data_IF_424482324461
#
_entry.id   IF_424482324461
#
_cell.length_a   1.000
_cell.length_b   1.000
_cell.length_c   1.000
_cell.angle_alpha   90.00
_cell.angle_beta   90.00
_cell.angle_gamma   90.00
#
_symmetry.space_group_name_H-M   'P 1'
#
loop_
_entity.id
_entity.type
_entity.pdbx_description
1 polymer ?
#
# COMPACT_ATOMS: atom_id res chain seq x y z
N UNK A 1 63.49 27.57 -20.84
CA UNK A 1 61.97 28.15 -20.31
C UNK A 1 61.06 27.36 -21.58
N UNK A 2 61.03 26.20 -21.09
CA UNK A 2 60.14 25.20 -21.92
C UNK A 2 59.47 23.88 -21.07
N UNK A 3 58.13 24.45 -20.06
CA UNK A 3 57.66 23.09 -19.31
C UNK A 3 56.51 23.67 -18.67
N UNK A 4 55.32 24.03 -19.71
CA UNK A 4 54.31 24.29 -18.87
C UNK A 4 52.84 23.94 -19.64
N UNK A 5 53.06 23.73 -20.49
CA UNK A 5 52.42 23.29 -21.67
C UNK A 5 51.38 21.80 -21.52
N UNK A 6 52.42 20.79 -20.73
CA UNK A 6 51.55 19.71 -21.15
C UNK A 6 50.96 19.11 -19.49
N UNK A 7 50.51 20.03 -18.37
CA UNK A 7 49.81 19.23 -17.34
C UNK A 7 48.58 19.81 -17.25
N UNK A 8 47.96 21.23 -18.17
CA UNK A 8 46.89 21.33 -18.51
C UNK A 8 45.74 20.12 -19.30
N UNK A 9 46.33 19.56 -19.82
CA UNK A 9 45.65 18.60 -21.00
C UNK A 9 45.38 17.74 -20.37
N UNK A 10 46.15 17.49 -19.44
CA UNK A 10 45.77 15.58 -18.76
C UNK A 10 44.45 15.45 -18.04
N UNK A 11 44.59 16.79 -17.13
CA UNK A 11 43.29 17.14 -15.91
C UNK A 11 42.13 17.51 -16.48
N UNK A 12 41.72 17.82 -18.19
CA UNK A 12 40.31 18.14 -18.87
C UNK A 12 40.27 16.51 -19.45
N UNK A 13 41.45 16.02 -19.32
CA UNK A 13 40.65 14.38 -20.12
C UNK A 13 39.93 13.55 -18.65
N UNK A 14 40.34 13.68 -17.65
CA UNK A 14 40.30 12.45 -16.62
C UNK A 14 38.65 13.33 -16.25
N UNK A 15 38.25 14.75 -16.12
CA UNK A 15 36.85 14.86 -15.52
C UNK A 15 36.06 14.47 -16.95
N UNK A 16 36.07 14.39 -18.05
CA UNK A 16 34.91 13.94 -19.06
C UNK A 16 34.64 12.76 -19.07
N UNK A 17 36.02 11.96 -18.80
CA UNK A 17 35.64 10.12 -18.25
C UNK A 17 34.73 9.95 -17.07
N UNK A 18 34.71 10.47 -16.36
CA UNK A 18 34.25 10.50 -15.41
C UNK A 18 32.54 10.80 -15.40
N UNK A 19 32.23 11.56 -15.64
CA UNK A 19 30.87 12.31 -16.18
C UNK A 19 30.62 11.12 -17.17
N UNK A 20 30.93 10.69 -18.28
CA UNK A 20 30.57 9.56 -19.07
C UNK A 20 30.40 8.56 -18.31
N UNK A 21 31.00 7.68 -17.44
CA UNK A 21 30.84 7.00 -16.67
C UNK A 21 29.66 6.58 -15.53
N UNK A 22 29.59 7.80 -14.97
CA UNK A 22 28.57 8.07 -14.15
C UNK A 22 26.63 8.00 -14.35
N UNK A 23 27.01 9.14 -15.94
CA UNK A 23 25.72 8.89 -16.87
C UNK A 23 25.30 7.41 -17.38
N UNK A 24 26.54 6.76 -17.67
CA UNK A 24 26.01 5.47 -18.28
C UNK A 24 25.50 4.68 -16.99
N UNK A 25 25.89 4.79 -15.59
CA UNK A 25 26.01 3.51 -14.49
C UNK A 25 24.07 4.18 -13.96
N UNK A 26 23.97 5.74 -13.86
CA UNK A 26 22.52 6.25 -13.82
C UNK A 26 21.52 5.64 -14.68
N UNK A 27 21.74 5.34 -15.66
CA UNK A 27 20.85 5.15 -17.64
C UNK A 27 20.94 3.45 -16.86
N UNK A 28 22.15 2.81 -16.35
CA UNK A 28 21.70 1.64 -16.26
C UNK A 28 20.41 1.17 -14.90
N UNK A 29 20.96 1.82 -14.18
CA UNK A 29 20.34 1.49 -12.80
C UNK A 29 18.82 1.93 -12.53
N UNK A 30 18.15 2.86 -13.47
CA UNK A 30 17.03 3.17 -13.58
C UNK A 30 16.37 2.10 -14.18
N UNK A 31 17.02 1.78 -15.63
CA UNK A 31 17.13 0.53 -16.59
C UNK A 31 16.41 -0.41 -15.63
N UNK A 32 17.30 -0.73 -14.75
CA UNK A 32 17.15 -2.15 -13.97
C UNK A 32 15.84 -1.96 -12.97
N UNK A 33 15.61 -0.49 -12.18
CA UNK A 33 14.45 -0.65 -11.53
C UNK A 33 13.35 -0.61 -12.53
N UNK A 34 13.04 -0.26 -13.46
CA UNK A 34 11.97 -0.33 -14.33
C UNK A 34 11.60 -1.61 -14.99
N UNK A 35 12.58 -2.12 -14.87
CA UNK A 35 12.40 -4.04 -14.93
C UNK A 35 11.73 -4.38 -13.71
N UNK A 36 12.34 -4.28 -12.22
CA UNK A 36 11.83 -4.48 -10.97
C UNK A 36 10.78 -4.10 -11.16
N UNK A 37 10.15 -3.09 -11.38
CA UNK A 37 8.21 -2.62 -11.41
C UNK A 37 7.63 -3.49 -12.42
N UNK A 38 7.82 -3.65 -13.28
CA UNK A 38 7.52 -4.66 -14.28
C UNK A 38 6.94 -6.00 -13.59
N UNK A 39 8.18 -6.98 -13.44
CA UNK A 39 8.33 -7.67 -12.82
C UNK A 39 7.79 -7.92 -11.51
N UNK A 40 7.42 -6.70 -10.33
CA UNK A 40 6.13 -6.60 -9.42
C UNK A 40 4.82 -6.39 -9.89
N UNK A 41 4.48 -5.78 -11.20
CA UNK A 41 3.23 -6.13 -11.32
C UNK A 41 2.49 -7.45 -12.59
N UNK A 42 3.58 -8.06 -13.24
CA UNK A 42 3.63 -9.02 -13.42
C UNK A 42 3.30 -10.20 -12.49
N UNK A 43 4.35 -10.27 -11.48
CA UNK A 43 3.61 -10.95 -10.20
C UNK A 43 2.83 -10.58 -9.86
N UNK A 44 2.42 -10.11 -9.23
CA UNK A 44 0.84 -9.18 -8.47
C UNK A 44 -0.38 -9.74 -9.49
N UNK A 45 -0.18 -10.02 -10.78
CA UNK A 45 -1.17 -10.35 -11.24
C UNK A 45 -1.07 -11.81 -11.71
N UNK A 46 -0.10 -12.45 -11.81
CA UNK A 46 0.01 -13.92 -11.78
C UNK A 46 -0.21 -14.53 -10.71
N UNK A 47 0.05 -14.80 -9.99
CA UNK A 47 -0.36 -15.90 -8.63
C UNK A 47 0.67 -14.97 -7.13
N UNK A 48 -0.22 -15.85 -5.90
CA UNK A 48 0.52 -15.99 -4.89
C UNK A 48 1.76 -15.58 -4.52
N UNK A 49 1.85 -17.02 -5.22
CA UNK A 49 3.60 -17.54 -5.01
C UNK A 49 4.37 -16.60 -5.33
N UNK A 50 3.99 -16.00 -6.75
CA UNK A 50 4.89 -14.91 -7.30
C UNK A 50 5.01 -13.52 -6.66
N UNK A 51 3.93 -13.28 -6.50
CA UNK A 51 3.70 -11.84 -5.47
C UNK A 51 4.98 -11.95 -4.52
N UNK A 52 4.46 -13.30 -3.37
CA UNK A 52 6.13 -13.24 -2.34
C UNK A 52 7.00 -13.18 -2.53
N UNK A 53 7.36 -14.34 -3.79
CA UNK A 53 8.51 -13.76 -4.21
C UNK A 53 9.27 -12.43 -4.60
N UNK A 54 8.37 -11.72 -5.22
CA UNK A 54 8.51 -10.37 -5.38
C UNK A 54 9.01 -9.41 -4.25
N UNK A 55 8.05 -9.26 -3.42
CA UNK A 55 7.91 -9.29 -2.41
C UNK A 55 9.31 -9.16 -1.34
N UNK A 56 9.88 -10.55 -1.41
CA UNK A 56 10.88 -11.04 -0.74
C UNK A 56 12.51 -10.62 -0.82
N UNK A 57 12.12 -10.30 -2.73
CA UNK A 57 13.31 -10.50 -3.42
C UNK A 57 13.99 -8.67 -3.78
N UNK A 58 12.40 -7.83 -3.91
CA UNK A 58 13.01 -6.49 -4.48
C UNK A 58 12.14 -5.66 -3.13
N UNK A 59 11.68 -5.63 -2.22
CA UNK A 59 10.81 -4.98 -1.23
C UNK A 59 12.38 -4.89 -0.35
N UNK A 60 12.92 -2.91 -0.17
CA UNK A 60 13.74 -2.92 1.02
C UNK A 60 13.07 -3.51 2.62
N UNK A 61 14.29 -3.89 3.45
CA UNK A 61 13.73 -4.44 4.79
C UNK A 61 12.32 -3.35 5.50
N UNK A 62 13.02 -2.12 5.59
CA UNK A 62 12.54 -0.78 5.81
C UNK A 62 11.63 -0.53 5.18
N UNK A 63 10.93 -1.39 3.88
CA UNK A 63 10.21 -0.85 2.57
C UNK A 63 9.25 -0.34 3.26
N UNK A 64 7.85 0.46 2.50
CA UNK A 64 6.98 0.16 3.31
C UNK A 64 5.47 -0.20 1.69
N UNK A 65 4.52 -0.83 1.73
CA UNK A 65 3.28 -0.73 0.23
C UNK A 65 2.22 0.14 1.27
N UNK A 66 1.95 1.30 0.75
CA UNK A 66 0.56 2.29 1.24
C UNK A 66 -0.53 1.36 0.00
N UNK A 67 -1.56 0.50 0.69
CA UNK A 67 -2.55 0.21 0.25
C UNK A 67 -3.67 1.33 0.03
N UNK A 68 -3.71 2.42 -0.02
CA UNK A 68 -4.26 3.62 0.25
C UNK A 68 -4.67 4.33 1.43
N UNK A 69 -5.92 5.47 1.27
CA UNK A 69 -6.28 6.54 2.44
C UNK A 69 -7.82 5.88 2.58
N UNK A 70 -8.08 5.55 4.21
CA UNK A 70 -9.61 5.76 4.09
C UNK A 70 -9.61 6.75 5.38
N UNK A 71 -11.31 7.23 5.58
CA UNK A 71 -11.81 8.13 6.60
C UNK A 71 -12.12 6.74 7.39
N UNK A 72 -11.63 7.38 8.62
CA UNK A 72 -12.16 6.25 9.72
C UNK A 72 -11.25 6.20 11.21
N UNK A 73 -10.71 5.93 12.09
CA UNK A 73 -9.90 5.41 13.80
C UNK A 73 -9.06 5.12 13.04
N UNK A 74 -8.63 4.76 12.20
CA UNK A 74 -7.45 3.61 12.16
C UNK A 74 -6.65 3.02 12.89
N UNK A 75 -6.98 1.78 12.98
CA UNK A 75 -6.99 0.54 13.72
C UNK A 75 -7.29 -0.66 12.44
N UNK A 76 -6.58 -1.28 13.23
CA UNK A 76 -6.88 -2.88 12.39
C UNK A 76 -6.68 -4.10 13.49
N UNK A 77 -8.21 -4.87 13.00
CA UNK A 77 -8.97 -5.90 13.83
C UNK A 77 -8.57 -7.49 12.71
N UNK A 78 -8.68 -8.52 13.64
CA UNK A 78 -8.80 -9.66 12.85
C UNK A 78 -10.09 -10.83 13.15
N UNK A 79 -11.19 -9.99 12.06
CA UNK A 79 -12.66 -10.96 12.18
C UNK A 79 -12.22 -12.80 12.35
N UNK A 80 -11.77 -13.02 12.00
CA UNK A 80 -11.22 -14.85 12.83
C UNK A 80 -10.72 -15.19 13.96
N UNK A 81 -10.59 -13.74 14.70
CA UNK A 81 -9.70 -14.36 16.19
C UNK A 81 -11.10 -15.13 16.95
N UNK A 82 -12.18 -14.24 17.18
CA UNK A 82 -13.58 -14.51 18.02
C UNK A 82 -14.86 -13.97 17.33
N UNK A 83 -15.66 -15.05 16.74
CA UNK A 83 -17.29 -14.53 16.55
C UNK A 83 -17.91 -13.06 16.92
N UNK A 84 -17.73 -12.50 16.70
CA UNK A 84 -19.05 -11.05 17.23
C UNK A 84 -17.84 -10.57 17.75
N UNK A 85 -16.74 -10.77 17.89
CA UNK A 85 -15.79 -9.63 18.85
C UNK A 85 -14.95 -8.64 18.05
N UNK A 86 -14.43 -7.55 18.36
CA UNK A 86 -13.82 -6.70 17.43
C UNK A 86 -12.26 -6.07 18.46
N UNK A 87 -10.98 -7.18 18.15
CA UNK A 87 -9.96 -6.79 19.27
C UNK A 87 -9.20 -5.99 18.50
N UNK A 88 -8.77 -5.00 18.98
CA UNK A 88 -7.44 -3.85 18.22
C UNK A 88 -6.06 -5.09 18.32
N UNK A 89 -5.64 -4.94 17.05
CA UNK A 89 -4.37 -5.84 16.83
C UNK A 89 -3.11 -4.79 16.78
N UNK A 90 -3.56 -3.94 16.26
CA UNK A 90 -2.17 -2.74 16.09
C UNK A 90 -3.30 -1.08 15.64
N UNK A 91 -2.73 0.06 16.50
CA UNK A 91 -3.04 1.19 15.91
C UNK A 91 -1.85 1.97 14.69
N UNK A 92 -2.61 1.81 13.71
CA UNK A 92 -2.01 2.82 12.65
C UNK A 92 -1.49 4.51 13.06
N UNK A 93 0.08 4.22 12.85
CA UNK A 93 0.58 5.56 13.20
C UNK A 93 -0.18 6.63 12.41
N UNK A 94 0.29 8.05 13.12
CA UNK A 94 -0.10 8.87 12.77
C UNK A 94 -2.26 8.77 12.32
N UNK A 95 -2.50 8.28 13.33
CA UNK A 95 -4.06 8.23 12.83
C UNK A 95 -4.95 8.92 13.69
N UNK A 96 -6.11 8.87 13.45
CA UNK A 96 -7.38 9.97 14.43
C UNK A 96 -7.14 8.75 16.23
N UNK A 97 -7.14 7.34 15.65
CA UNK A 97 -6.91 6.49 16.82
C UNK A 97 -5.51 6.78 18.04
N UNK A 98 -4.45 6.68 16.88
CA UNK A 98 -3.00 6.88 17.92
C UNK A 98 -3.50 7.64 19.35
N UNK A 99 -2.72 7.67 20.34
CA UNK A 99 -3.06 8.03 21.58
C UNK A 99 -4.38 7.59 22.63
N UNK A 100 -4.84 7.37 21.69
CA UNK A 100 -6.29 6.85 22.30
C UNK A 100 -6.85 5.11 22.34
N UNK A 101 -6.68 4.71 21.50
CA UNK A 101 -6.24 3.31 21.02
C UNK A 101 -4.78 2.67 21.36
N UNK A 102 -5.06 1.26 22.15
CA UNK A 102 -4.23 0.45 21.71
C UNK A 102 -4.37 -1.18 21.83
N UNK A 103 -3.13 -1.64 21.31
CA UNK A 103 -3.46 -3.53 21.02
C UNK A 103 -4.16 -3.95 22.06
N UNK A 104 -5.03 -5.04 21.72
CA UNK A 104 -5.62 -5.58 23.21
C UNK A 104 -7.11 -4.87 23.51
N UNK A 105 -7.51 -3.56 22.73
CA UNK A 105 -8.41 -2.93 23.12
C UNK A 105 -9.35 -3.65 23.11
N UNK A 106 -10.86 -3.98 23.27
CA UNK A 106 -11.63 -4.55 22.84
C UNK A 106 -12.91 -3.39 22.89
N UNK A 107 -13.64 -3.50 21.56
CA UNK A 107 -15.05 -2.60 21.58
C UNK A 107 -16.05 -3.37 21.83
N UNK A 108 -16.70 -2.55 22.78
CA UNK A 108 -18.18 -3.29 23.37
C UNK A 108 -19.44 -1.82 22.60
N UNK A 109 -18.99 -1.31 22.34
CA UNK A 109 -19.91 -0.55 21.82
C UNK A 109 -19.33 0.79 20.74
N UNK A 110 -20.30 1.41 19.83
CA UNK A 110 -19.66 2.46 19.07
C UNK A 110 -21.01 3.42 19.15
N UNK A 111 -21.19 4.30 18.89
CA UNK A 111 -22.01 5.61 19.25
C UNK A 111 -23.71 4.67 19.68
N UNK A 112 -23.25 3.70 20.93
CA UNK A 112 -24.33 3.08 21.35
C UNK A 112 -25.08 1.51 20.79
N UNK A 113 -24.13 1.36 19.65
CA UNK A 113 -24.34 0.13 18.75
C UNK A 113 -23.59 -0.73 19.37
N UNK A 114 -24.36 -1.89 19.85
CA UNK A 114 -23.01 -3.39 20.46
C UNK A 114 -22.95 -3.70 19.45
N UNK A 115 -21.49 -4.17 19.43
CA UNK A 115 -20.23 -4.98 18.70
C UNK A 115 -20.80 -6.36 18.86
N UNK A 116 -21.23 -6.82 17.83
CA UNK A 116 -21.09 -8.20 17.62
C UNK A 116 -21.39 -8.36 16.22
N UNK A 117 -21.42 -9.62 15.61
CA UNK A 117 -21.77 -10.50 14.30
C UNK A 117 -22.52 -9.71 13.40
N UNK A 118 -23.80 -9.96 13.99
CA UNK A 118 -24.77 -8.89 12.95
C UNK A 118 -24.93 -7.24 12.79
N UNK A 119 -23.65 -6.99 13.48
CA UNK A 119 -23.87 -5.11 13.29
C UNK A 119 -22.11 -4.77 13.09
N UNK A 120 -21.25 -5.91 12.95
CA UNK A 120 -20.28 -6.08 12.16
C UNK A 120 -20.53 -6.05 10.83
N UNK A 121 -21.34 -7.24 10.12
CA UNK A 121 -21.63 -7.85 8.71
C UNK A 121 -22.43 -6.62 8.38
N UNK A 122 -23.93 -6.50 8.99
CA UNK A 122 -24.33 -5.07 8.05
C UNK A 122 -23.34 -3.56 8.37
N UNK A 123 -22.69 -3.96 8.91
CA UNK A 123 -21.60 -2.43 8.67
C UNK A 123 -22.29 -1.26 9.65
N UNK A 124 -22.95 -1.69 10.96
CA UNK A 124 -23.54 -0.55 11.44
C UNK A 124 -22.50 0.14 12.33
N UNK A 125 -21.47 -0.51 12.77
CA UNK A 125 -20.45 0.53 13.42
C UNK A 125 -20.05 1.72 12.74
N UNK A 126 -19.97 2.59 13.57
CA UNK A 126 -19.67 4.08 13.26
C UNK A 126 -18.27 4.37 13.05
N UNK A 127 -17.40 3.42 12.26
CA UNK A 127 -15.78 3.61 12.14
C UNK A 127 -15.49 4.23 10.68
N UNK A 128 -16.18 4.32 10.24
CA UNK A 128 -16.09 4.92 8.49
C UNK A 128 -17.39 6.08 8.15
N UNK A 129 -17.16 7.37 7.75
CA UNK A 129 -18.20 8.17 7.32
C UNK A 129 -17.67 9.61 7.12
N UNK A 130 -18.15 10.66 7.44
CA UNK A 130 -17.45 12.06 6.82
C UNK A 130 -16.19 12.43 8.49
N UNK A 131 -15.32 12.90 7.76
CA UNK A 131 -14.33 13.19 8.27
C UNK A 131 -14.45 13.99 9.38
N UNK A 132 -14.06 14.18 10.54
CA UNK A 132 -14.46 16.00 11.53
C UNK A 132 -15.06 15.18 12.35
N UNK A 133 -16.01 14.44 12.64
CA UNK A 133 -17.04 13.52 12.97
C UNK A 133 -16.84 12.95 14.60
N UNK A 134 -16.71 13.30 15.42
CA UNK A 134 -16.59 13.01 16.91
C UNK A 134 -17.51 11.71 16.69
N UNK A 135 -16.84 10.76 17.37
CA UNK A 135 -17.56 9.22 17.73
C UNK A 135 -17.21 8.92 18.84
N UNK A 136 -18.08 8.61 19.46
CA UNK A 136 -17.74 7.85 20.98
C UNK A 136 -17.99 6.23 20.73
N UNK A 137 -17.32 5.84 21.84
CA UNK A 137 -16.94 4.59 21.92
C UNK A 137 -16.99 3.97 23.29
N UNK A 138 -17.69 2.65 23.61
CA UNK A 138 -16.81 1.84 24.67
C UNK A 138 -16.22 0.68 24.32
N UNK A 139 -15.06 0.66 25.54
CA UNK A 139 -14.18 -0.57 24.76
C UNK A 139 -13.80 -0.90 26.19
N UNK A 140 -13.11 -2.32 26.45
CA UNK A 140 -13.05 -3.48 27.06
C UNK A 140 -11.35 -2.91 27.49
N UNK A 141 -10.43 -2.58 28.28
CA UNK A 141 -9.19 -2.35 28.27
C UNK A 141 -8.69 -2.90 29.62
N UNK A 142 -7.49 -3.68 30.05
CA UNK A 142 -7.17 -4.69 30.98
C UNK A 142 -8.11 -5.40 31.90
N UNK A 143 -9.43 -5.50 31.40
CA UNK A 143 -10.64 -5.50 32.22
C UNK A 143 -11.99 -5.04 32.47
N UNK A 144 -11.22 -3.61 32.26
CA UNK A 144 -11.66 -2.45 32.42
C UNK A 144 -12.62 -1.61 31.56
N UNK A 145 -14.28 -1.45 31.78
CA UNK A 145 -14.43 -0.70 30.42
C UNK A 145 -14.57 1.07 30.89
N UNK A 146 -14.27 1.35 29.65
CA UNK A 146 -13.58 2.96 29.21
C UNK A 146 -14.43 3.41 28.24
N UNK A 147 -14.72 4.20 28.77
CA UNK A 147 -15.12 5.43 27.03
C UNK A 147 -14.32 6.23 26.68
N UNK A 148 -14.47 6.46 25.07
CA UNK A 148 -13.53 6.98 24.23
C UNK A 148 -13.92 7.99 23.64
N UNK A 149 -13.50 8.77 22.92
CA UNK A 149 -14.04 9.76 22.24
C UNK A 149 -12.36 9.67 20.33
N UNK A 150 -13.21 9.56 19.28
CA UNK A 150 -12.29 9.61 18.24
C UNK A 150 -12.43 10.39 17.34
N UNK A 151 -12.36 11.27 16.88
CA UNK A 151 -13.07 12.22 16.04
C UNK A 151 -12.14 11.21 14.67
N UNK A 152 -12.65 11.06 13.19
CA UNK A 152 -12.40 10.56 12.40
C UNK A 152 -11.93 11.15 11.09
N UNK A 153 -10.78 10.59 10.69
CA UNK A 153 -9.83 11.31 10.17
C UNK A 153 -9.58 10.97 8.97
N UNK A 154 -8.78 11.31 8.17
CA UNK A 154 -7.54 10.66 6.77
C UNK A 154 -6.74 9.68 7.38
N UNK A 155 -6.97 8.80 7.11
CA UNK A 155 -5.99 7.63 7.27
C UNK A 155 -5.35 7.55 6.34
N UNK A 156 -3.93 7.23 6.71
CA UNK A 156 -2.47 7.00 6.03
C UNK A 156 -2.31 5.59 6.06
N UNK A 157 -2.79 4.09 5.45
CA UNK A 157 -2.52 2.64 5.81
C UNK A 157 -0.74 2.98 5.27
N UNK A 158 -0.44 2.17 5.92
CA UNK A 158 0.93 1.40 5.43
C UNK A 158 0.90 0.04 6.03
N UNK A 159 1.91 -0.69 5.18
CA UNK A 159 2.59 -2.19 5.62
C UNK A 159 3.67 -1.93 5.59
N UNK A 160 4.29 -2.60 5.87
CA UNK A 160 6.28 -3.22 6.28
C UNK A 160 5.86 -4.42 5.46
N UNK A 161 7.59 -4.40 4.80
CA UNK A 161 7.57 -6.04 4.14
C UNK A 161 7.00 -6.90 5.08
N UNK A 162 7.31 -6.95 6.03
CA UNK A 162 6.96 -8.17 7.01
C UNK A 162 5.21 -8.43 7.04
N UNK A 163 4.84 -7.18 7.35
CA UNK A 163 3.47 -7.67 7.01
C UNK A 163 2.71 -7.57 5.83
N UNK A 164 3.04 -7.40 4.82
CA UNK A 164 2.99 -7.86 3.50
C UNK A 164 3.17 -8.74 3.17
N UNK A 165 4.44 -9.33 3.62
CA UNK A 165 4.46 -10.92 3.19
C UNK A 165 3.41 -11.75 4.18
N UNK A 166 2.96 -11.27 5.48
CA UNK A 166 2.48 -12.05 6.42
C UNK A 166 1.02 -11.94 5.19
N UNK A 167 0.28 -10.67 5.18
CA UNK A 167 -1.06 -10.58 4.68
C UNK A 167 -0.94 -11.56 3.32
N UNK A 168 -0.75 -11.20 2.23
CA UNK A 168 -0.26 -12.44 1.04
C UNK A 168 -0.25 -13.61 1.48
N UNK A 169 0.23 -13.97 2.84
CA UNK A 169 1.01 -15.27 2.89
C UNK A 169 -0.17 -16.40 3.33
N UNK A 170 -1.05 -15.20 4.01
CA UNK A 170 -2.99 -15.97 4.89
C UNK A 170 -4.11 -15.54 3.78
N UNK A 171 -3.64 -14.62 2.47
CA UNK A 171 -4.65 -14.81 1.21
C UNK A 171 -5.42 -16.36 0.76
N UNK A 172 -6.12 -15.83 0.38
CA UNK A 172 -6.39 -17.38 0.11
C UNK A 172 -5.90 -17.05 -1.76
N UNK A 173 -5.41 -18.51 -2.46
CA UNK A 173 -5.22 -18.31 -3.67
C UNK A 173 -6.13 -17.69 -4.95
N UNK A 174 -7.55 -18.29 -4.34
CA UNK A 174 -8.78 -17.51 -5.16
C UNK A 174 -8.97 -16.30 -4.90
N UNK A 175 -8.13 -15.69 -4.33
CA UNK A 175 -8.07 -14.00 -4.71
C UNK A 175 -7.37 -13.99 -5.86
N UNK A 176 -6.65 -14.71 -6.35
CA UNK A 176 -5.72 -14.24 -6.98
C UNK A 176 -6.40 -14.60 -9.17
N UNK A 177 -7.55 -13.65 -9.07
CA UNK A 177 -8.61 -13.48 -10.44
C UNK A 177 -8.52 -13.03 -11.27
N UNK A 178 -7.24 -12.86 -11.68
CA UNK A 178 -6.93 -12.36 -12.78
C UNK A 178 -7.37 -12.78 -14.12
N UNK A 179 -7.82 -12.20 -15.39
CA UNK A 179 -8.57 -13.09 -16.45
C UNK A 179 -7.41 -12.60 -17.68
N UNK A 180 -7.15 -11.00 -17.41
CA UNK A 180 -6.17 -10.65 -18.06
C UNK A 180 -5.56 -9.70 -18.36
N UNK A 181 -4.39 -8.89 -18.46
CA UNK A 181 -3.96 -7.94 -17.86
C UNK A 181 -2.62 -7.49 -18.80
N UNK A 182 -2.16 -5.55 -19.12
CA UNK A 182 -1.14 -5.52 -19.66
C UNK A 182 -0.77 -4.14 -18.83
N UNK A 183 0.47 -3.83 -19.55
CA UNK A 183 1.51 -2.84 -18.83
C UNK A 183 1.28 -2.14 -20.36
N UNK A 184 0.67 -0.95 -20.20
CA UNK A 184 0.21 -0.07 -21.03
C UNK A 184 1.47 1.35 -21.27
N UNK A 185 2.47 1.22 -19.87
CA UNK A 185 2.90 2.61 -20.33
C UNK A 185 4.22 2.42 -18.87
N UNK A 186 5.21 2.64 -18.95
CA UNK A 186 6.31 2.36 -17.77
C UNK A 186 6.90 4.34 -18.10
N UNK A 187 6.77 5.37 -16.75
CA UNK A 187 7.42 6.11 -16.89
C UNK A 187 8.63 5.97 -15.39
N UNK A 188 9.69 6.95 -15.84
CA UNK A 188 10.82 7.10 -14.55
C UNK A 188 11.15 8.50 -14.11
N UNK A 189 11.12 8.74 -13.38
CA UNK A 189 11.73 10.18 -12.62
C UNK A 189 12.98 10.19 -12.06
N UNK A 190 13.92 9.99 -12.54
CA UNK A 190 15.37 10.33 -12.16
C UNK A 190 15.85 10.29 -10.66
N UNK A 191 15.64 11.87 -10.83
CA UNK A 191 15.71 12.50 -9.42
C UNK A 191 15.03 12.31 -8.31
N UNK A 192 14.19 11.37 -8.53
CA UNK A 192 13.52 10.99 -7.50
C UNK A 192 13.80 9.66 -7.22
N UNK A 193 14.36 8.67 -7.80
CA UNK A 193 14.43 7.44 -7.84
C UNK A 193 13.02 6.63 -8.18
N UNK A 194 12.34 6.80 -8.92
CA UNK A 194 11.00 6.65 -8.76
C UNK A 194 10.31 5.91 -9.90
N UNK A 195 9.83 5.02 -9.92
CA UNK A 195 9.16 4.67 -11.31
C UNK A 195 7.58 4.28 -11.38
N UNK A 196 6.96 4.86 -11.98
CA UNK A 196 5.33 4.68 -12.15
C UNK A 196 5.48 3.46 -13.56
N UNK A 197 4.43 2.83 -13.21
CA UNK A 197 3.48 2.02 -14.35
C UNK A 197 2.38 1.52 -14.31
N UNK A 198 1.79 2.19 -15.57
CA UNK A 198 0.34 1.82 -16.00
C UNK A 198 -0.38 1.01 -16.76
N UNK A 199 -1.33 0.53 -16.03
CA UNK A 199 -1.34 -0.91 -16.04
C UNK A 199 -2.79 -1.32 -16.35
N UNK A 200 -3.46 -1.76 -16.92
CA UNK A 200 -4.64 -2.51 -17.14
C UNK A 200 -5.11 -3.88 -16.39
N UNK A 201 -6.26 -4.63 -15.87
CA UNK A 201 -6.63 -5.79 -15.64
C UNK A 201 -7.86 -5.69 -15.28
N UNK A 202 -8.44 -6.95 -16.02
CA UNK A 202 -9.61 -7.33 -15.83
C UNK A 202 -9.38 -8.82 -14.67
N UNK A 203 -10.44 -8.59 -13.82
CA UNK A 203 -10.33 -9.73 -12.79
C UNK A 203 -11.61 -10.02 -12.74
N UNK A 204 -11.89 -11.41 -11.75
CA UNK A 204 -13.39 -11.29 -11.74
C UNK A 204 -13.69 -11.39 -9.61
N UNK A 205 -14.70 -10.75 -9.24
CA UNK A 205 -15.12 -10.24 -8.26
C UNK A 205 -15.84 -11.65 -7.57
N UNK A 206 -15.11 -12.24 -6.89
CA UNK A 206 -15.70 -13.99 -6.24
C UNK A 206 -16.93 -13.54 -5.55
N UNK A 207 -16.88 -12.48 -4.42
CA UNK A 207 -18.05 -12.39 -3.74
C UNK A 207 -19.24 -11.88 -4.54
N UNK A 208 -19.37 -11.60 -5.94
CA UNK A 208 -20.21 -10.99 -6.34
C UNK A 208 -20.49 -12.04 -8.13
N UNK A 209 -19.73 -13.04 -7.90
CA UNK A 209 -19.53 -13.44 -9.23
C UNK A 209 -19.33 -12.59 -10.64
N UNK A 210 -19.09 -11.53 -10.43
CA UNK A 210 -19.13 -10.25 -11.74
C UNK A 210 -17.56 -10.15 -11.84
N UNK A 211 -16.84 -9.60 -13.18
CA UNK A 211 -15.94 -9.48 -13.53
C UNK A 211 -15.79 -8.10 -13.76
N UNK A 212 -15.30 -7.04 -13.76
CA UNK A 212 -14.37 -6.00 -13.84
C UNK A 212 -13.34 -5.81 -14.30
N UNK A 213 -13.10 -4.40 -14.92
CA UNK A 213 -11.61 -3.90 -15.32
C UNK A 213 -11.50 -2.36 -14.86
N UNK A 214 -9.99 -2.16 -14.84
CA UNK A 214 -9.57 -0.65 -14.33
C UNK A 214 -8.57 -0.97 -15.30
N UNK A 215 -8.21 0.61 -14.90
CA UNK A 215 -6.70 0.87 -15.01
C UNK A 215 -6.11 1.46 -13.63
N UNK A 216 -4.53 1.04 -13.69
CA UNK A 216 -4.28 1.43 -12.22
C UNK A 216 -2.34 1.61 -12.47
N UNK A 217 -2.21 3.24 -12.04
CA UNK A 217 -0.45 3.58 -11.36
C UNK A 217 -0.67 3.18 -10.83
N UNK A 218 0.87 2.44 -10.41
CA UNK A 218 1.56 1.85 -9.30
C UNK A 218 2.67 2.95 -9.36
N UNK A 219 3.02 3.35 -8.15
CA UNK A 219 4.57 3.81 -8.20
C UNK A 219 5.00 3.33 -7.63
N UNK A 220 6.74 3.34 -7.81
CA UNK A 220 7.56 2.51 -6.91
C UNK A 220 8.89 3.43 -6.10
N UNK A 221 9.29 3.87 -5.44
CA UNK A 221 10.02 4.14 -5.12
C UNK A 221 11.57 3.34 -4.61
N UNK A 222 12.91 3.71 -5.33
CA UNK A 222 13.69 2.91 -5.13
C UNK A 222 14.79 3.18 -4.37
N UNK A 223 15.34 2.67 -3.13
CA UNK A 223 16.65 3.02 -3.07
C UNK A 223 18.12 2.70 -4.03
N UNK A 224 19.68 3.20 -3.33
CA UNK A 224 20.57 3.18 -4.19
C UNK A 224 20.67 1.32 -4.60
N UNK A 225 20.64 0.73 -4.05
CA UNK A 225 20.82 -0.73 -4.08
C UNK A 225 19.04 -1.52 -4.95
N UNK A 226 18.68 -0.62 -5.41
CA UNK A 226 17.49 -1.31 -6.16
C UNK A 226 16.51 -1.69 -5.37
N UNK A 227 16.15 -1.50 -4.76
CA UNK A 227 15.18 -2.20 -3.95
C UNK A 227 14.27 -1.04 -3.50
N UNK A 228 12.66 -1.23 -3.43
CA UNK A 228 11.85 -0.78 -3.24
C UNK A 228 11.73 -0.44 -1.74
N UNK A 229 11.25 1.03 -1.91
CA UNK A 229 11.31 1.72 -0.11
C UNK A 229 9.56 2.01 0.31
N UNK A 230 9.48 1.89 -1.43
CA UNK A 230 8.27 2.75 -0.99
C UNK A 230 7.14 2.02 -2.57
N UNK A 231 5.84 1.82 -2.18
CA UNK A 231 5.04 1.66 -3.07
C UNK A 231 3.50 1.77 -2.74
N UNK A 232 2.83 2.66 -3.86
CA UNK A 232 1.37 2.83 -4.25
C UNK A 232 0.76 3.05 -4.81
N UNK A 233 -0.88 2.66 -4.80
CA UNK A 233 -1.29 2.43 -6.35
C UNK A 233 -2.49 4.19 -6.36
N UNK A 234 -2.73 4.00 -7.81
CA UNK A 234 -4.15 4.87 -7.79
C UNK A 234 -4.92 4.07 -8.71
N UNK A 235 -5.98 4.21 -8.70
CA UNK A 235 -7.21 2.90 -9.12
C UNK A 235 -8.28 3.80 -9.82
N UNK A 236 -9.16 3.05 -10.52
CA UNK A 236 -10.05 3.47 -11.33
C UNK A 236 -11.58 2.48 -10.05
N UNK A 237 -11.38 2.82 -8.81
CA UNK A 237 -12.51 2.42 -7.56
C UNK A 237 -13.68 2.99 -7.95
N UNK A 238 -14.18 4.25 -8.45
CA UNK A 238 -15.46 4.19 -8.93
C UNK A 238 -15.79 3.59 -9.90
N UNK A 239 -15.09 3.43 -10.58
CA UNK A 239 -15.25 2.27 -11.72
C UNK A 239 -15.78 0.84 -11.67
N UNK A 240 -14.79 0.57 -11.12
CA UNK A 240 -15.15 -1.33 -10.08
C UNK A 240 -15.90 -0.86 -9.79
N UNK A 241 -16.69 -0.50 -8.18
CA UNK A 241 -17.38 -0.21 -7.87
C UNK A 241 -18.97 -0.07 -8.98
N UNK A 242 -18.82 0.62 -9.73
CA UNK A 242 -20.00 0.87 -10.62
C UNK A 242 -20.30 -0.59 -11.51
N UNK A 243 -19.02 -0.84 -11.79
CA UNK A 243 -19.09 -2.48 -12.47
C UNK A 243 -19.92 -4.00 -11.51
N UNK A 244 -19.66 -3.34 -9.85
CA UNK A 244 -20.22 -4.40 -9.56
C UNK A 244 -21.70 -3.92 -9.17
N UNK A 245 -22.32 -3.13 -9.60
CA UNK A 245 -23.72 -2.63 -9.36
C UNK A 245 -23.81 -1.86 -8.29
N UNK A 246 -22.71 -1.31 -7.34
CA UNK A 246 -22.55 -0.10 -6.30
C UNK A 246 -22.99 1.13 -6.76
N UNK A 247 -24.37 1.89 -5.91
CA UNK A 247 -24.43 3.16 -6.52
C UNK A 247 -23.74 4.51 -5.03
N UNK A 248 -23.68 5.45 -5.70
CA UNK A 248 -23.38 6.54 -4.17
C UNK A 248 -25.16 7.07 -4.46
N UNK A 249 -25.10 6.91 -2.96
CA UNK A 249 -26.34 7.54 -2.52
C UNK A 249 -25.80 8.54 -1.56
N UNK A 250 -26.66 9.61 -1.64
CA UNK A 250 -26.63 10.69 -0.67
C UNK A 250 -27.78 10.82 0.71
#
# INVERSE_FOLDING_TARGET
MKSKSLLVMVVSLAFSVSALFAGHHESNAMHANEMTAKEWINASNTSKQEMLASIQNNMAEDGLNYPGRFVGFGFNWNPDLEEGRMVVMRVIENSPAEGTLQPGDEFISVEGVEVNQKNIDEEKLAFSGLPGKRVNAVILRDGKTKNISVTRGIVNSSNTKEQSLESISEADEDNWTTIDFRINEVASNKKENTVYVWHWHKSLNTTFDLEFEQNVVTRFKFNEAGKVTARSDLSEERLVQSQLGFSLSR
#
